data_IF_250955752752
#
_entry.id   IF_250955752752
#
_cell.length_a   1.000
_cell.length_b   1.000
_cell.length_c   1.000
_cell.angle_alpha   90.00
_cell.angle_beta   90.00
_cell.angle_gamma   90.00
#
_symmetry.space_group_name_H-M   'P 1'
#
loop_
_entity.id
_entity.type
_entity.pdbx_description
1 polymer ?
#
# COMPACT_ATOMS: atom_id res chain seq x y z
N UNK A 1 7.06 -19.56 -0.72
CA UNK A 1 6.47 -18.72 -1.41
C UNK A 1 5.09 -18.39 -0.98
N UNK A 2 4.06 -19.64 -0.54
CA UNK A 2 2.64 -19.11 -0.69
C UNK A 2 2.55 -18.34 0.87
N UNK A 3 3.44 -18.44 1.61
CA UNK A 3 3.09 -18.10 3.74
C UNK A 3 3.41 -16.18 2.95
N UNK A 4 4.83 -16.09 2.31
CA UNK A 4 5.21 -14.70 2.10
C UNK A 4 4.13 -13.84 1.21
N UNK A 5 3.45 -14.62 0.52
CA UNK A 5 2.53 -13.85 -0.47
C UNK A 5 0.98 -13.29 0.10
N UNK A 6 0.84 -14.41 1.19
CA UNK A 6 -0.08 -14.40 2.20
C UNK A 6 0.02 -13.26 2.69
N UNK A 7 1.30 -13.09 4.12
CA UNK A 7 2.06 -12.09 4.45
C UNK A 7 1.44 -10.61 3.71
N UNK A 8 2.35 -10.43 2.60
CA UNK A 8 2.34 -9.74 1.77
C UNK A 8 0.76 -8.67 1.18
N UNK A 9 -0.22 -9.91 1.39
CA UNK A 9 -1.48 -9.44 1.00
C UNK A 9 -1.92 -9.04 2.05
N UNK A 10 -1.97 -9.51 3.59
CA UNK A 10 -2.54 -8.89 4.86
C UNK A 10 -1.77 -7.46 4.98
N UNK A 11 -0.31 -7.37 4.69
CA UNK A 11 0.36 -6.46 5.05
C UNK A 11 -0.21 -5.20 3.98
N UNK A 12 -0.25 -5.35 2.64
CA UNK A 12 -1.08 -4.22 1.71
C UNK A 12 -2.61 -4.30 2.51
N UNK A 13 -3.01 -4.98 3.00
CA UNK A 13 -4.67 -4.09 3.38
C UNK A 13 -4.52 -2.95 4.76
N UNK A 14 -3.24 -3.09 5.30
CA UNK A 14 -2.72 -2.20 6.03
C UNK A 14 -1.96 -0.67 5.14
N UNK A 15 -1.60 -1.11 4.85
CA UNK A 15 -0.06 -0.40 3.89
C UNK A 15 -0.61 0.80 3.15
N UNK A 16 -1.55 -0.17 2.38
CA UNK A 16 -2.46 0.90 1.19
C UNK A 16 -3.04 2.12 1.30
N UNK A 17 -4.08 2.24 2.49
CA UNK A 17 -4.87 2.50 3.23
C UNK A 17 -3.73 4.22 3.71
N UNK A 18 -2.68 3.90 4.82
CA UNK A 18 -1.72 4.77 5.18
C UNK A 18 -0.70 5.46 4.13
N UNK A 19 -0.50 5.10 3.06
CA UNK A 19 0.03 5.08 1.84
C UNK A 19 -0.60 6.13 1.64
N UNK A 20 -1.86 6.14 0.62
CA UNK A 20 -2.65 6.85 0.14
C UNK A 20 -3.64 8.69 1.35
N UNK A 21 -3.38 7.97 2.40
CA UNK A 21 -3.67 9.04 3.29
C UNK A 21 -1.86 9.88 3.72
N UNK A 22 -0.76 9.11 3.73
CA UNK A 22 0.34 10.24 3.46
C UNK A 22 0.82 10.73 2.42
N UNK A 23 0.28 10.32 1.07
CA UNK A 23 0.41 11.19 -0.18
C UNK A 23 -0.44 12.23 -0.40
N UNK A 24 -2.09 12.08 0.58
CA UNK A 24 -2.67 13.19 0.14
C UNK A 24 -1.89 14.48 1.23
N UNK A 25 -1.58 13.88 2.82
CA UNK A 25 -0.74 14.41 3.76
C UNK A 25 0.48 15.66 3.29
N UNK A 26 1.44 14.36 2.08
CA UNK A 26 2.39 15.69 1.99
C UNK A 26 2.07 16.46 0.55
N UNK A 27 0.99 16.16 -0.23
CA UNK A 27 0.26 17.39 -1.38
C UNK A 27 -0.38 18.54 -0.46
N UNK A 28 -0.88 18.16 0.65
CA UNK A 28 -1.39 19.01 1.79
C UNK A 28 -1.12 19.35 3.22
N UNK A 29 0.07 20.18 3.24
CA UNK A 29 0.97 20.23 4.59
C UNK A 29 0.23 20.72 5.18
N UNK A 30 -0.53 21.44 4.99
CA UNK A 30 -1.18 22.30 5.83
C UNK A 30 -2.66 21.54 7.29
N UNK A 31 -2.93 20.51 6.41
CA UNK A 31 -4.25 20.08 6.87
C UNK A 31 -3.57 18.92 7.99
N UNK A 32 -4.34 18.73 9.27
CA UNK A 32 -4.43 17.78 10.09
C UNK A 32 -4.63 15.77 9.41
N UNK A 33 -3.77 15.20 9.69
CA UNK A 33 -3.92 13.89 8.96
C UNK A 33 -5.43 13.32 8.94
N UNK A 34 -6.32 13.46 10.33
CA UNK A 34 -7.58 13.44 10.43
C UNK A 34 -8.33 13.76 9.72
N UNK A 35 -8.34 15.15 9.25
CA UNK A 35 -9.27 16.10 8.57
C UNK A 35 -8.96 15.25 7.22
N UNK A 36 -7.40 15.05 6.43
CA UNK A 36 -7.15 14.49 4.92
C UNK A 36 -8.29 13.35 5.42
N UNK A 37 -8.37 12.29 6.34
CA UNK A 37 -8.72 10.45 6.35
C UNK A 37 -10.37 10.67 6.50
N UNK A 38 -10.92 11.72 6.98
CA UNK A 38 -12.42 11.71 6.73
C UNK A 38 -13.13 12.46 5.48
N UNK A 39 -11.75 13.62 4.98
CA UNK A 39 -12.35 13.95 3.47
C UNK A 39 -12.54 13.25 2.71
N UNK A 40 -11.51 12.19 2.45
CA UNK A 40 -11.29 11.09 1.90
C UNK A 40 -12.20 10.20 2.08
N UNK A 41 -12.58 9.79 3.36
CA UNK A 41 -13.53 8.68 3.55
C UNK A 41 -15.09 9.11 3.02
N UNK A 42 -15.49 10.82 3.68
CA UNK A 42 -16.68 11.63 3.03
C UNK A 42 -16.38 11.61 1.40
N UNK A 43 -15.34 11.95 0.64
CA UNK A 43 -15.59 11.92 -0.72
C UNK A 43 -15.57 11.00 -1.75
N UNK A 44 -14.41 9.62 -0.97
CA UNK A 44 -14.18 8.99 -2.55
C UNK A 44 -14.84 7.61 -1.71
N UNK A 45 -15.41 7.31 -0.26
CA UNK A 45 -15.63 6.38 0.45
C UNK A 45 -14.40 5.41 0.86
N UNK A 46 -14.81 4.15 1.18
CA UNK A 46 -13.93 3.03 1.11
C UNK A 46 -13.18 2.53 0.16
N UNK A 47 -13.63 2.58 -0.84
CA UNK A 47 -12.93 2.58 -1.79
C UNK A 47 -11.89 3.79 -2.30
N UNK A 48 -11.85 4.41 -2.20
CA UNK A 48 -10.97 6.03 -2.77
C UNK A 48 -9.39 5.38 -1.38
N UNK A 49 -9.92 4.49 -0.53
CA UNK A 49 -8.66 4.17 0.76
C UNK A 49 -7.92 2.93 -0.16
N UNK A 50 -8.52 1.84 -0.73
CA UNK A 50 -8.06 1.11 -1.34
C UNK A 50 -7.49 1.35 -2.94
N UNK A 51 -8.03 2.62 -3.49
CA UNK A 51 -7.28 2.90 -4.67
C UNK A 51 -5.42 2.88 -4.90
N UNK A 52 -5.41 1.81 -5.89
CA UNK A 52 -4.02 1.13 -5.52
C UNK A 52 -3.32 -0.19 -4.96
N UNK A 53 -4.55 -0.79 -4.49
CA UNK A 53 -4.61 -2.30 -3.71
C UNK A 53 -3.80 -2.87 -4.73
N UNK A 54 -4.52 -3.43 -6.10
CA UNK A 54 -4.47 -4.24 -6.70
C UNK A 54 -2.89 -3.76 -7.57
N UNK A 55 -2.56 -2.29 -7.85
CA UNK A 55 -1.39 -2.25 -8.25
C UNK A 55 -0.45 -2.40 -7.43
N UNK A 56 -0.35 -2.10 -6.14
CA UNK A 56 0.46 -2.50 -5.50
C UNK A 56 0.93 -4.00 -4.84
N UNK A 57 -0.14 -4.75 -5.00
CA UNK A 57 0.25 -6.29 -5.17
C UNK A 57 0.63 -7.00 -6.32
N UNK A 58 0.76 -6.11 -7.43
CA UNK A 58 0.79 -6.15 -9.35
C UNK A 58 2.01 -5.74 -8.63
N UNK A 59 2.94 -5.08 -7.94
CA UNK A 59 4.22 -4.33 -7.93
C UNK A 59 5.09 -5.43 -6.94
N UNK A 60 4.55 -5.76 -5.51
CA UNK A 60 5.03 -6.56 -4.64
C UNK A 60 5.43 -8.13 -4.80
N UNK A 61 4.36 -8.85 -5.43
CA UNK A 61 4.75 -10.20 -6.41
C UNK A 61 5.56 -10.40 -6.75
N UNK A 62 5.91 -10.05 -8.31
CA UNK A 62 7.11 -10.05 -8.96
C UNK A 62 8.28 -8.98 -8.13
N UNK A 63 8.31 -8.35 -7.44
CA UNK A 63 9.75 -7.94 -6.77
C UNK A 63 10.58 -9.07 -5.98
N UNK A 64 9.04 -9.70 -5.38
CA UNK A 64 9.46 -10.95 -3.98
C UNK A 64 9.88 -11.89 -5.23
N UNK A 65 9.23 -12.65 -6.19
CA UNK A 65 9.66 -13.50 -7.27
C UNK A 65 11.28 -13.12 -7.69
N UNK A 66 11.12 -12.06 -7.84
CA UNK A 66 12.87 -11.71 -8.36
C UNK A 66 14.10 -11.46 -7.24
N UNK A 67 13.23 -11.03 -6.14
CA UNK A 67 14.50 -10.93 -4.65
C UNK A 67 14.93 -11.97 -4.28
N UNK A 68 14.20 -13.09 -4.23
CA UNK A 68 14.48 -14.53 -3.65
C UNK A 68 15.11 -15.29 -4.05
N UNK A 69 14.98 -15.31 -5.65
CA UNK A 69 16.30 -16.11 -6.09
C UNK A 69 17.90 -15.13 -6.46
N UNK A 70 17.46 -14.06 -6.74
CA UNK A 70 18.53 -12.90 -6.62
C UNK A 70 19.11 -13.24 -5.35
N UNK A 71 18.67 -13.00 -3.95
CA UNK A 71 19.26 -13.26 -2.42
C UNK A 71 20.26 -14.43 -2.36
N UNK A 72 19.17 -15.56 -3.11
CA UNK A 72 19.97 -17.02 -3.00
C UNK A 72 21.66 -16.72 -4.17
N UNK A 73 21.08 -16.65 -5.16
CA UNK A 73 22.06 -16.81 -6.07
C UNK A 73 23.53 -15.45 -5.82
N UNK A 74 22.91 -14.35 -4.86
CA UNK A 74 24.65 -13.69 -3.99
C UNK A 74 25.07 -14.53 -2.52
N UNK A 75 24.12 -14.96 -2.19
CA UNK A 75 24.26 -16.02 -1.02
C UNK A 75 25.42 -17.55 -1.05
#
# INVERSE_FOLDING_TARGET
MIAAAFGETCACLVRVPTEVIKQRAQVNRNLRLSTIARSCLRNEGLSGLYRGYFATLAREIPFSMIQYPLWEFFK
#
